data_IF_700161968733
#
_entry.id   IF_700161968733
#
_cell.length_a   1.000
_cell.length_b   1.000
_cell.length_c   1.000
_cell.angle_alpha   90.00
_cell.angle_beta   90.00
_cell.angle_gamma   90.00
#
_symmetry.space_group_name_H-M   'P 1'
#
loop_
_entity.id
_entity.type
_entity.pdbx_description
1 polymer ?
#
# COMPACT_ATOMS: atom_id res chain seq x y z
N UNK A 1 -1.36 -18.20 2.67
CA UNK A 1 -0.27 -19.37 1.61
C UNK A 1 -1.07 -20.93 1.65
N UNK A 2 -1.36 -21.43 2.83
CA UNK A 2 -1.81 -22.92 3.38
C UNK A 2 -2.91 -22.87 2.85
N UNK A 3 -3.39 -21.90 3.86
CA UNK A 3 -5.42 -22.25 3.35
C UNK A 3 -5.65 -22.18 1.90
N UNK A 4 -4.96 -21.77 0.90
CA UNK A 4 -4.98 -21.06 -0.37
C UNK A 4 -5.13 -22.41 -0.94
N UNK A 5 -3.83 -22.87 -0.27
CA UNK A 5 -3.30 -24.76 -1.33
C UNK A 5 -4.66 -25.92 -0.29
N UNK A 6 -4.88 -25.48 0.79
CA UNK A 6 -6.01 -26.63 1.12
C UNK A 6 -7.17 -26.61 0.30
N UNK A 7 -7.22 -25.53 0.13
CA UNK A 7 -9.14 -25.21 -0.58
C UNK A 7 -8.33 -25.36 -1.89
N UNK A 8 -7.48 -25.01 -2.54
CA UNK A 8 -7.21 -25.60 -3.95
C UNK A 8 -7.65 -26.88 -4.20
N UNK A 9 -7.01 -27.94 -3.28
CA UNK A 9 -6.94 -29.25 -2.99
C UNK A 9 -8.62 -30.02 -3.18
N UNK A 10 -9.26 -29.05 -1.78
CA UNK A 10 -11.01 -29.08 -1.84
C UNK A 10 -11.70 -28.99 -2.81
N UNK A 11 -11.24 -28.13 -3.70
CA UNK A 11 -12.11 -27.84 -5.35
C UNK A 11 -10.89 -28.88 -6.19
N UNK A 12 -10.36 -29.08 -6.44
CA UNK A 12 -9.50 -29.52 -7.18
C UNK A 12 -9.66 -31.46 -7.64
N UNK A 13 -9.84 -31.51 -6.33
CA UNK A 13 -9.94 -33.43 -5.71
C UNK A 13 -11.48 -33.51 -5.08
N UNK A 14 -12.31 -33.16 -5.85
CA UNK A 14 -13.83 -33.75 -5.00
C UNK A 14 -13.79 -34.62 -4.64
N UNK A 15 -13.74 -36.00 -4.95
CA UNK A 15 -13.93 -37.24 -4.23
C UNK A 15 -13.07 -37.54 -3.01
N UNK A 16 -12.39 -37.00 -2.63
CA UNK A 16 -11.79 -37.26 -1.30
C UNK A 16 -12.90 -36.70 -0.01
N UNK A 17 -13.42 -37.62 0.70
CA UNK A 17 -14.19 -37.46 1.85
C UNK A 17 -14.35 -35.78 2.51
N UNK A 18 -13.52 -35.21 2.29
CA UNK A 18 -12.89 -34.31 3.20
C UNK A 18 -12.83 -33.05 2.28
N UNK A 19 -13.10 -33.11 0.79
CA UNK A 19 -13.15 -32.14 0.16
C UNK A 19 -13.70 -30.97 0.42
N UNK A 20 -15.16 -30.95 0.59
CA UNK A 20 -15.89 -30.00 1.24
C UNK A 20 -15.33 -29.37 2.33
N UNK A 21 -14.93 -29.96 3.42
CA UNK A 21 -14.69 -29.04 4.69
C UNK A 21 -13.37 -28.65 4.36
N UNK A 22 -12.19 -29.17 4.06
CA UNK A 22 -11.13 -28.12 3.25
C UNK A 22 -11.48 -27.05 2.82
N UNK A 23 -12.31 -26.74 2.03
CA UNK A 23 -12.64 -25.49 1.36
C UNK A 23 -13.32 -24.98 2.17
N UNK A 24 -14.16 -25.11 2.59
CA UNK A 24 -14.75 -24.36 3.76
C UNK A 24 -13.69 -23.58 4.72
N UNK A 25 -13.38 -24.69 5.28
CA UNK A 25 -12.00 -23.96 6.55
C UNK A 25 -11.05 -23.23 5.25
N UNK A 26 -10.86 -23.67 4.56
CA UNK A 26 -10.08 -22.41 3.46
C UNK A 26 -10.62 -20.79 3.80
N UNK A 27 -11.74 -20.91 3.09
CA UNK A 27 -12.86 -19.61 2.90
C UNK A 27 -12.69 -18.93 4.25
N UNK A 28 -12.65 -19.71 4.85
CA UNK A 28 -13.06 -19.09 6.57
C UNK A 28 -11.98 -18.43 6.98
N UNK A 29 -10.70 -19.01 7.10
CA UNK A 29 -9.69 -18.75 7.45
C UNK A 29 -8.91 -17.40 6.82
N UNK A 30 -9.26 -17.87 5.25
CA UNK A 30 -8.82 -16.73 4.05
C UNK A 30 -9.26 -14.93 4.38
N UNK A 31 -11.01 -15.85 5.08
CA UNK A 31 -11.74 -14.29 4.89
C UNK A 31 -10.93 -13.35 6.69
N UNK A 32 -10.98 -14.14 7.48
CA UNK A 32 -10.39 -13.77 8.92
C UNK A 32 -8.85 -13.31 8.91
N UNK A 33 -7.95 -14.22 7.65
CA UNK A 33 -6.71 -13.39 7.68
C UNK A 33 -6.83 -12.20 6.91
N UNK A 34 -7.67 -11.66 5.98
CA UNK A 34 -7.77 -9.90 5.62
C UNK A 34 -8.08 -9.36 6.39
N UNK A 35 -8.22 -10.00 7.39
CA UNK A 35 -9.53 -8.67 8.66
C UNK A 35 -7.79 -8.88 10.03
N UNK A 36 -6.99 -9.32 9.19
CA UNK A 36 -5.89 -9.46 10.04
C UNK A 36 -4.21 -8.77 9.35
N UNK A 37 -4.63 -8.99 7.97
CA UNK A 37 -3.48 -8.73 7.81
C UNK A 37 -3.55 -6.98 6.86
N UNK A 38 -4.69 -6.74 6.67
CA UNK A 38 -5.19 -5.97 5.85
C UNK A 38 -5.89 -4.54 6.73
N UNK A 39 -5.06 -3.67 6.48
CA UNK A 39 -5.64 -2.34 7.62
C UNK A 39 -7.25 -1.84 6.46
N UNK A 40 -7.66 -0.61 7.67
CA UNK A 40 -9.05 -0.46 6.95
C UNK A 40 -9.54 0.38 5.96
N UNK A 41 -7.86 1.00 5.26
CA UNK A 41 -7.72 1.92 4.07
C UNK A 41 -7.51 0.76 3.11
N UNK A 42 -7.20 -0.50 3.43
CA UNK A 42 -6.38 -1.01 2.15
C UNK A 42 -5.21 -1.82 1.67
N UNK A 43 -4.09 -1.19 2.98
CA UNK A 43 -2.58 -1.81 3.24
C UNK A 43 -2.24 -2.81 3.74
N UNK A 44 -1.54 -3.31 2.95
CA UNK A 44 -1.08 -4.61 3.90
C UNK A 44 -0.23 -3.88 4.89
N UNK A 45 -0.07 -4.75 6.08
CA UNK A 45 0.63 -4.32 7.43
C UNK A 45 1.77 -4.92 7.22
N UNK A 46 2.88 -5.26 6.26
CA UNK A 46 3.99 -5.19 5.90
C UNK A 46 3.95 -3.37 5.10
N UNK A 47 2.91 -2.60 4.66
CA UNK A 47 3.17 -1.05 4.64
C UNK A 47 4.34 -1.09 3.23
N UNK A 48 4.21 -2.36 2.51
CA UNK A 48 5.34 -2.40 1.32
C UNK A 48 4.35 -2.59 -0.18
N UNK A 49 4.47 -2.15 -0.99
CA UNK A 49 3.95 -2.03 -2.11
C UNK A 49 4.14 -3.68 -3.03
N UNK A 50 5.31 -4.31 -2.76
CA UNK A 50 5.35 -5.48 -3.14
C UNK A 50 4.42 -6.85 -2.92
N UNK A 51 4.70 -6.42 -1.31
CA UNK A 51 4.57 -7.44 -0.37
C UNK A 51 2.61 -7.38 -0.21
N UNK A 52 1.80 -6.01 -0.55
CA UNK A 52 0.59 -6.12 -0.42
C UNK A 52 -0.04 -6.85 -1.95
N UNK A 53 0.86 -6.55 -3.03
CA UNK A 53 0.85 -7.35 -4.34
C UNK A 53 0.84 -9.07 -4.15
N UNK A 54 2.04 -9.21 -3.62
CA UNK A 54 1.89 -10.62 -3.21
C UNK A 54 0.57 -11.68 -2.25
N UNK A 55 0.09 -10.65 -1.47
CA UNK A 55 -1.03 -10.80 -0.58
C UNK A 55 -2.16 -11.14 -1.76
N UNK A 56 -2.95 -10.33 -2.71
CA UNK A 56 -3.79 -10.01 -3.49
C UNK A 56 -3.50 -10.81 -4.53
N UNK A 57 -2.33 -11.41 -4.68
CA UNK A 57 -2.01 -12.39 -5.68
C UNK A 57 -2.08 -13.73 -5.29
N UNK A 58 -1.89 -14.05 -4.24
CA UNK A 58 -2.40 -15.26 -3.59
C UNK A 58 -3.90 -15.56 -3.57
N UNK A 59 -4.87 -14.65 -3.40
CA UNK A 59 -6.01 -14.55 -2.90
C UNK A 59 -6.62 -14.75 -4.51
N UNK A 60 -6.48 -13.92 -5.72
CA UNK A 60 -6.97 -14.32 -7.11
C UNK A 60 -6.42 -15.60 -7.78
N UNK A 61 -5.34 -16.40 -7.30
CA UNK A 61 -5.43 -17.79 -7.90
C UNK A 61 -5.86 -18.83 -6.85
N UNK A 62 -6.21 -18.30 -5.92
CA UNK A 62 -7.62 -19.37 -5.06
C UNK A 62 -8.71 -18.67 -5.82
N UNK A 63 -9.16 -17.49 -6.16
CA UNK A 63 -10.63 -17.29 -6.83
C UNK A 63 -10.66 -17.72 -8.42
N UNK A 64 -9.54 -17.52 -8.94
CA UNK A 64 -9.74 -17.97 -9.79
C UNK A 64 -10.14 -19.34 -10.45
N UNK A 65 -9.54 -20.30 -9.39
CA UNK A 65 -9.75 -22.23 -9.30
C UNK A 65 -10.78 -21.89 -8.88
N UNK A 66 -11.12 -21.16 -8.20
CA UNK A 66 -12.78 -21.25 -7.62
C UNK A 66 -13.81 -21.32 -8.44
N UNK A 67 -13.96 -20.18 -9.23
CA UNK A 67 -15.14 -20.22 -10.45
C UNK A 67 -14.77 -20.96 -11.58
N UNK A 68 -13.00 -21.03 -11.39
CA UNK A 68 -13.46 -22.12 -13.10
C UNK A 68 -13.73 -23.69 -12.67
N UNK A 69 -13.91 -23.69 -11.35
CA UNK A 69 -14.79 -25.24 -10.88
C UNK A 69 -15.85 -24.76 -10.33
N UNK A 70 -16.49 -23.60 -10.76
CA UNK A 70 -18.07 -23.41 -10.13
C UNK A 70 -17.95 -23.04 -8.89
N UNK A 71 -17.19 -22.84 -7.96
CA UNK A 71 -17.61 -22.68 -6.73
C UNK A 71 -18.04 -21.04 -6.65
N UNK A 72 -18.68 -20.88 -5.77
CA UNK A 72 -18.70 -19.37 -5.09
C UNK A 72 -17.81 -18.86 -3.89
N UNK A 73 -17.85 -17.79 -4.22
CA UNK A 73 -16.62 -17.40 -3.07
C UNK A 73 -17.78 -15.92 -2.32
N UNK A 74 -17.89 -15.97 -0.76
CA UNK A 74 -18.41 -14.86 0.00
C UNK A 74 -18.24 -14.12 -0.65
N UNK A 75 -19.07 -12.60 -0.68
CA UNK A 75 -19.38 -11.49 -1.29
C UNK A 75 -18.23 -10.84 0.14
N UNK A 76 -18.64 -10.90 1.21
CA UNK A 76 -18.26 -10.25 2.11
C UNK A 76 -16.62 -10.37 1.98
N UNK A 77 -15.78 -11.80 1.71
CA UNK A 77 -14.44 -11.63 0.95
C UNK A 77 -13.89 -10.64 -0.38
N UNK A 78 -14.74 -10.92 -1.09
CA UNK A 78 -14.51 -10.19 -1.91
C UNK A 78 -14.71 -8.55 -2.32
N UNK A 79 -15.19 -8.25 -1.02
CA UNK A 79 -15.35 -6.79 -0.87
C UNK A 79 -14.20 -6.08 0.11
N UNK A 80 -14.03 -7.14 0.99
CA UNK A 80 -12.50 -6.74 1.00
C UNK A 80 -11.32 -6.59 0.40
N UNK A 81 -11.29 -8.05 -0.65
CA UNK A 81 -10.13 -7.94 -1.39
C UNK A 81 -9.98 -6.48 -2.36
N UNK A 82 -11.65 -6.16 -2.72
CA UNK A 82 -12.15 -4.89 -3.62
C UNK A 82 -11.17 -3.73 -2.79
N UNK A 83 -11.44 -3.52 -1.72
CA UNK A 83 -10.72 -2.52 -1.24
C UNK A 83 -9.39 -2.52 -0.81
N UNK A 84 -8.65 -3.74 -0.38
CA UNK A 84 -7.19 -4.07 -1.00
C UNK A 84 -6.48 -3.70 -2.64
N UNK A 85 -7.18 -3.89 -3.31
CA UNK A 85 -7.39 -3.58 -4.95
C UNK A 85 -7.19 -2.12 -5.37
N UNK A 86 -7.88 -1.26 -4.35
CA UNK A 86 -8.38 -0.09 -4.48
C UNK A 86 -7.24 0.79 -4.26
N UNK A 87 -6.42 0.25 -2.92
CA UNK A 87 -4.79 0.90 -2.70
C UNK A 87 -3.76 1.30 -3.43
N UNK A 88 -3.66 0.30 -4.89
CA UNK A 88 -2.92 0.76 -5.74
C UNK A 88 -3.33 1.93 -6.82
N UNK A 89 -4.78 2.09 -6.81
CA UNK A 89 -4.74 3.23 -7.55
C UNK A 89 -4.99 4.36 -6.50
N UNK A 90 -5.13 4.62 -5.07
CA UNK A 90 -4.72 5.78 -4.41
C UNK A 90 -3.29 5.71 -3.82
N UNK A 91 -2.69 4.84 -4.38
CA UNK A 91 -1.19 5.00 -4.63
C UNK A 91 -0.53 5.53 -6.14
N UNK A 92 -1.13 5.08 -6.95
CA UNK A 92 -0.88 5.58 -8.43
C UNK A 92 0.04 6.59 -8.57
N UNK A 93 1.05 6.69 -8.99
CA UNK A 93 1.81 8.04 -9.86
C UNK A 93 1.13 8.84 -11.02
N UNK A 94 1.43 9.37 -11.33
CA UNK A 94 0.97 10.01 -13.21
C UNK A 94 1.52 9.11 -14.34
N UNK A 95 2.55 8.23 -13.68
CA UNK A 95 3.11 7.40 -15.27
C UNK A 95 1.98 6.10 -14.87
N UNK A 96 1.22 5.88 -13.86
CA UNK A 96 0.41 4.78 -14.18
C UNK A 96 1.10 3.31 -13.39
N UNK A 97 2.31 3.86 -12.55
CA UNK A 97 2.59 2.60 -11.34
C UNK A 97 2.64 2.94 -9.91
N UNK A 98 2.71 1.76 -9.02
CA UNK A 98 2.85 2.12 -7.66
C UNK A 98 3.90 2.85 -7.16
N UNK A 99 4.54 3.62 -6.52
CA UNK A 99 5.59 3.72 -5.89
C UNK A 99 6.37 2.44 -5.05
N UNK A 100 7.52 2.62 -4.90
CA UNK A 100 8.44 1.46 -4.46
C UNK A 100 9.02 1.75 -2.85
N UNK A 101 7.75 1.91 -2.03
CA UNK A 101 7.42 1.65 -0.77
C UNK A 101 8.13 0.78 0.41
N UNK A 102 9.34 0.94 1.26
CA UNK A 102 10.07 0.15 1.67
C UNK A 102 10.57 -1.22 0.66
N UNK A 103 10.81 -2.28 1.08
CA UNK A 103 11.44 -3.30 0.36
C UNK A 103 10.09 -3.24 -1.01
N UNK A 104 9.53 -2.46 -1.47
CA UNK A 104 8.57 -2.42 -2.78
C UNK A 104 9.08 -2.52 -3.69
N UNK A 105 8.67 -2.41 -5.37
CA UNK A 105 9.31 -2.19 -6.39
C UNK A 105 7.54 -1.42 -6.90
N UNK A 106 8.31 -0.90 -8.10
CA UNK A 106 6.87 0.01 -9.10
C UNK A 106 6.59 -1.11 -9.91
N UNK A 107 5.18 -1.02 -9.74
CA UNK A 107 4.43 -2.01 -10.85
C UNK A 107 3.08 -0.99 -11.07
N UNK A 108 3.10 -1.84 -12.29
CA UNK A 108 1.46 -0.91 -13.52
C UNK A 108 1.01 -1.61 -12.67
N UNK A 109 -0.13 -0.55 -12.46
CA UNK A 109 -1.30 -0.49 -12.09
C UNK A 109 -2.32 -1.03 -13.12
N UNK A 110 -2.41 -0.65 -14.57
CA UNK A 110 -3.61 -1.19 -15.31
C UNK A 110 -2.87 -2.87 -15.74
N UNK A 111 -1.52 -3.09 -15.75
CA UNK A 111 -1.41 -4.80 -15.57
C UNK A 111 -1.60 -5.55 -14.63
N UNK A 112 -1.93 -4.84 -13.40
CA UNK A 112 -2.43 -5.68 -12.38
C UNK A 112 -3.82 -5.71 -12.54
N UNK A 113 -4.69 -4.61 -13.04
CA UNK A 113 -6.11 -4.63 -12.76
C UNK A 113 -6.66 -5.52 -13.92
N UNK A 114 -5.60 -5.78 -15.18
CA UNK A 114 -6.62 -6.48 -16.64
C UNK A 114 -6.55 -7.92 -15.78
N UNK A 115 -5.65 -8.17 -14.55
CA UNK A 115 -5.84 -9.73 -14.12
C UNK A 115 -7.30 -9.33 -13.13
N UNK A 116 -7.07 -8.57 -12.05
CA UNK A 116 -7.83 -8.41 -10.60
C UNK A 116 -9.63 -8.19 -11.57
N UNK A 117 -9.72 -7.78 -12.60
CA UNK A 117 -11.08 -7.86 -12.89
C UNK A 117 -11.92 -8.89 -13.36
N UNK A 118 -10.93 -10.27 -13.42
CA UNK A 118 -11.44 -11.38 -13.62
C UNK A 118 -11.64 -11.76 -11.93
N UNK A 119 -11.53 -11.37 -10.86
CA UNK A 119 -11.67 -11.61 -9.40
C UNK A 119 -12.54 -11.25 -9.12
N UNK A 120 -12.66 -9.67 -9.39
CA UNK A 120 -13.72 -8.61 -9.31
C UNK A 120 -14.77 -7.83 -10.30
N UNK A 121 -15.31 -8.79 -11.11
CA UNK A 121 -15.95 -8.17 -12.29
C UNK A 121 -16.95 -6.94 -12.26
N UNK A 122 -17.44 -7.02 -10.89
CA UNK A 122 -18.12 -5.51 -10.73
C UNK A 122 -17.58 -4.07 -10.47
N UNK A 123 -16.23 -4.11 -10.04
CA UNK A 123 -15.31 -3.18 -9.82
C UNK A 123 -15.21 -2.22 -11.13
N UNK A 124 -15.96 -1.19 -10.60
CA UNK A 124 -16.01 -0.07 -11.74
C UNK A 124 -14.66 0.43 -12.21
N UNK A 125 -13.61 0.97 -11.19
CA UNK A 125 -12.24 1.39 -11.32
C UNK A 125 -11.19 0.33 -12.24
N UNK A 126 -11.76 -0.97 -12.48
CA UNK A 126 -11.26 -1.79 -13.49
C UNK A 126 -11.49 -1.39 -14.27
N UNK A 127 -12.90 -0.90 -15.08
CA UNK A 127 -12.88 -0.73 -16.37
C UNK A 127 -12.13 0.91 -16.79
N UNK A 128 -12.42 2.13 -15.60
CA UNK A 128 -11.90 2.89 -15.75
C UNK A 128 -10.27 2.83 -15.87
N UNK A 129 -9.10 2.11 -15.10
CA UNK A 129 -7.84 1.63 -15.17
C UNK A 129 -7.30 1.32 -16.67
N UNK A 130 -7.97 0.04 -17.04
CA UNK A 130 -8.16 -0.79 -17.85
C UNK A 130 -8.75 -0.37 -19.50
N UNK A 131 -9.63 0.43 -19.41
CA UNK A 131 -10.58 0.65 -21.08
C UNK A 131 -10.23 2.58 -20.60
N UNK A 132 -10.45 3.10 -19.68
CA UNK A 132 -10.60 4.99 -19.73
C UNK A 132 -12.33 5.00 -19.61
N UNK A 133 -13.03 4.02 -19.13
CA UNK A 133 -14.12 4.26 -18.76
C UNK A 133 -14.09 5.44 -17.72
N UNK A 134 -14.61 6.42 -18.08
CA UNK A 134 -14.62 7.67 -16.64
C UNK A 134 -15.56 7.52 -16.02
N UNK A 135 -17.08 6.44 -15.73
CA UNK A 135 -17.91 6.08 -15.00
C UNK A 135 -17.13 5.28 -13.90
N UNK A 136 -15.93 4.78 -14.14
CA UNK A 136 -15.71 4.26 -12.97
C UNK A 136 -13.90 5.17 -12.38
N UNK A 137 -13.83 6.31 -12.82
CA UNK A 137 -13.05 7.09 -12.38
C UNK A 137 -13.30 7.66 -10.90
N UNK A 138 -11.96 7.37 -10.19
CA UNK A 138 -12.58 7.73 -8.36
C UNK A 138 -13.05 9.26 -8.20
N UNK A 139 -13.68 9.61 -7.26
CA UNK A 139 -14.38 10.96 -6.85
C UNK A 139 -13.55 11.84 -6.69
N UNK A 140 -12.21 11.27 -6.04
CA UNK A 140 -11.06 12.10 -5.23
C UNK A 140 -10.14 11.81 -6.00
N UNK A 141 -9.42 12.97 -5.80
CA UNK A 141 -8.02 13.08 -6.42
C UNK A 141 -7.27 12.99 -5.25
N UNK A 142 -6.89 13.48 -4.53
CA UNK A 142 -6.09 13.03 -3.55
C UNK A 142 -6.18 12.40 -2.29
N UNK A 143 -5.97 11.08 -1.85
CA UNK A 143 -6.13 10.25 -1.05
C UNK A 143 -5.37 10.32 0.45
N UNK A 144 -6.26 10.21 1.20
CA UNK A 144 -5.52 10.03 2.86
C UNK A 144 -5.72 8.20 3.31
N UNK A 145 -4.37 7.53 4.01
CA UNK A 145 -4.85 6.18 4.57
C UNK A 145 -4.73 6.44 5.69
N UNK A 146 -5.29 6.63 6.89
CA UNK A 146 -5.55 6.64 7.61
C UNK A 146 -5.05 6.05 8.54
N UNK A 147 -5.23 4.98 8.58
CA UNK A 147 -4.84 3.84 9.44
C UNK A 147 -3.45 3.44 8.70
N UNK A 148 -3.39 3.10 7.91
CA UNK A 148 -1.57 2.53 6.94
C UNK A 148 -0.87 3.80 7.47
N UNK A 149 -1.60 4.84 7.16
CA UNK A 149 -0.18 6.14 7.63
C UNK A 149 0.05 7.14 6.22
N UNK A 150 -0.38 7.01 5.02
CA UNK A 150 -0.29 7.67 3.59
C UNK A 150 -0.98 8.59 3.27
N UNK A 151 -0.36 9.90 3.16
CA UNK A 151 -1.40 10.50 2.37
C UNK A 151 -0.82 11.36 0.85
N UNK A 152 -1.47 10.54 0.20
CA UNK A 152 -1.12 10.68 -1.75
C UNK A 152 -2.23 12.30 -2.56
N UNK A 153 -1.35 13.07 -2.15
CA UNK A 153 -2.06 14.60 -2.77
C UNK A 153 -1.78 14.51 -4.61
N UNK A 154 -2.83 15.51 -4.91
CA UNK A 154 -2.82 15.59 -6.77
C UNK A 154 -3.18 16.41 -7.26
N UNK A 155 -2.71 17.14 -8.82
CA UNK A 155 -3.30 17.95 -9.59
C UNK A 155 -4.73 17.18 -10.15
N UNK A 156 -4.23 16.04 -10.47
CA UNK A 156 -5.15 15.22 -11.14
C UNK A 156 -4.72 13.94 -11.82
N UNK A 157 -5.13 13.24 -12.64
CA UNK A 157 -4.88 11.43 -12.69
C UNK A 157 -4.12 11.46 -14.24
N UNK A 158 -3.46 12.86 -15.02
CA UNK A 158 -2.73 12.70 -15.94
C UNK A 158 -1.49 12.31 -16.32
N UNK A 159 -0.50 12.12 -16.95
CA UNK A 159 0.61 11.68 -17.03
C UNK A 159 1.39 12.82 -16.80
N UNK A 160 1.07 14.48 -16.97
CA UNK A 160 2.15 15.85 -17.11
C UNK A 160 1.50 16.08 -15.23
N UNK A 161 0.67 15.38 -14.69
CA UNK A 161 0.32 16.13 -13.50
C UNK A 161 1.20 15.87 -12.05
N UNK A 162 1.54 16.62 -11.09
CA UNK A 162 1.73 16.48 -9.97
C UNK A 162 1.29 15.65 -8.99
N UNK A 163 2.25 14.70 -8.47
CA UNK A 163 1.48 13.76 -7.31
C UNK A 163 2.83 13.77 -6.04
N UNK A 164 2.67 14.24 -5.24
CA UNK A 164 3.34 14.20 -3.60
C UNK A 164 2.97 12.75 -3.03
N UNK A 165 3.74 12.51 -2.78
CA UNK A 165 3.33 10.96 -0.95
C UNK A 165 4.42 11.87 -0.01
N UNK A 166 3.27 11.60 1.31
CA UNK A 166 3.68 11.45 2.72
C UNK A 166 3.39 10.45 3.04
N UNK A 167 4.91 10.10 3.64
CA UNK A 167 4.61 8.90 4.68
C UNK A 167 4.86 8.76 6.16
N UNK A 168 3.26 8.75 6.94
CA UNK A 168 3.53 8.95 8.22
C UNK A 168 3.25 7.55 8.83
N UNK A 169 3.57 6.46 8.16
CA UNK A 169 3.35 4.96 8.97
C UNK A 169 3.60 4.65 9.69
N UNK A 170 3.16 3.90 10.36
CA UNK A 170 3.75 2.90 11.41
C UNK A 170 4.00 2.45 11.11
N UNK A 171 5.37 1.74 12.69
CA UNK A 171 6.18 0.91 11.39
C UNK A 171 5.85 -0.50 11.24
N UNK A 172 5.64 -1.17 9.96
CA UNK A 172 4.68 -2.44 9.53
C UNK A 172 5.61 -3.31 10.33
N UNK A 173 5.08 -4.88 10.01
CA UNK A 173 5.53 -6.21 10.55
C UNK A 173 6.83 -6.23 9.99
N UNK A 174 6.99 -5.58 8.74
CA UNK A 174 8.41 -6.40 8.23
C UNK A 174 8.41 -5.90 7.39
N UNK A 175 9.70 -5.72 6.55
CA UNK A 175 10.23 -5.56 5.58
C UNK A 175 10.39 -4.42 5.26
N UNK A 176 10.06 -2.81 6.68
CA UNK A 176 10.30 -1.71 6.87
C UNK A 176 12.05 -1.28 6.87
N UNK A 177 11.85 0.02 6.30
CA UNK A 177 12.67 1.21 6.20
C UNK A 177 12.51 1.95 7.28
N UNK A 178 13.68 2.75 7.86
CA UNK A 178 13.56 3.67 8.75
C UNK A 178 13.01 5.20 8.28
N UNK A 179 12.55 5.38 7.82
CA UNK A 179 11.90 6.10 6.77
C UNK A 179 10.96 6.95 6.89
N UNK A 180 10.10 7.25 7.87
CA UNK A 180 9.01 8.04 8.70
C UNK A 180 8.71 9.66 7.95
N UNK A 181 7.88 10.23 7.81
CA UNK A 181 8.15 11.23 7.43
C UNK A 181 8.71 11.14 6.09
N UNK A 182 9.29 10.53 5.11
CA UNK A 182 9.93 10.66 4.00
C UNK A 182 8.27 10.85 2.79
N UNK A 183 9.34 12.02 1.74
CA UNK A 183 8.09 12.43 0.65
C UNK A 183 8.68 12.28 -0.56
N UNK A 184 7.91 11.50 -1.07
CA UNK A 184 7.99 11.75 -3.07
C UNK A 184 7.26 12.27 -3.47
N UNK A 185 7.79 13.20 -4.72
CA UNK A 185 7.13 14.48 -5.42
C UNK A 185 7.80 13.54 -7.03
N UNK A 186 6.82 13.47 -7.85
CA UNK A 186 6.52 13.62 -9.24
C UNK A 186 6.26 14.60 -9.92
N UNK A 187 6.63 14.94 -10.93
CA UNK A 187 6.04 16.34 -11.84
C UNK A 187 6.40 16.32 -13.08
N UNK A 188 5.46 16.84 -13.95
CA UNK A 188 6.21 16.96 -15.52
C UNK A 188 7.18 15.44 -16.02
N UNK A 189 6.38 14.20 -15.87
CA UNK A 189 6.97 13.23 -16.13
C UNK A 189 8.16 12.42 -15.67
N UNK A 190 8.35 13.21 -14.24
CA UNK A 190 10.05 12.96 -13.57
C UNK A 190 9.56 12.48 -12.22
N UNK A 191 10.62 11.92 -11.08
CA UNK A 191 11.06 12.28 -10.25
C UNK A 191 11.77 12.85 -9.85
N UNK A 192 11.46 14.17 -8.82
CA UNK A 192 12.15 14.98 -8.66
C UNK A 192 12.94 14.52 -6.79
N UNK A 193 11.68 13.81 -6.01
CA UNK A 193 11.91 12.81 -4.45
C UNK A 193 11.80 11.81 -5.05
N UNK A 194 12.68 10.79 -5.05
CA UNK A 194 12.42 9.07 -5.28
C UNK A 194 12.54 8.51 -3.71
N UNK A 195 12.51 7.11 -3.98
CA UNK A 195 12.83 6.03 -3.54
C UNK A 195 13.93 5.55 -3.41
N UNK A 196 14.66 4.80 -2.08
CA UNK A 196 15.80 3.73 -2.43
C UNK A 196 15.45 2.39 -2.99
N UNK A 197 14.30 2.15 -2.60
CA UNK A 197 13.78 0.55 -3.06
C UNK A 197 14.34 -0.42 -2.46
N UNK A 198 14.34 -1.84 -2.36
CA UNK A 198 14.62 -2.79 -2.09
C UNK A 198 16.22 -3.36 -2.08
N UNK A 199 16.53 -2.99 -3.14
CA UNK A 199 17.93 -3.36 -3.56
C UNK A 199 17.96 -4.92 -3.89
N UNK A 200 18.06 -5.28 -2.76
CA UNK A 200 18.53 -6.91 -1.77
C UNK A 200 18.43 -7.42 -0.81
N UNK A 201 18.25 -8.85 -1.08
CA UNK A 201 18.18 -9.00 0.74
C UNK A 201 19.18 -10.02 1.18
N UNK A 202 20.49 -9.16 1.33
CA UNK A 202 21.87 -9.38 1.41
C UNK A 202 22.14 -8.69 2.88
N UNK A 203 23.70 -8.78 3.15
CA UNK A 203 24.34 -8.30 4.55
C UNK A 203 24.87 -7.15 3.77
N UNK A 204 24.87 -6.02 2.92
CA UNK A 204 26.04 -5.35 1.95
C UNK A 204 25.69 -4.01 2.19
N UNK A 205 26.36 -3.52 2.20
CA UNK A 205 26.44 -1.92 2.31
C UNK A 205 25.64 -1.12 2.26
N UNK A 206 25.17 -1.29 0.84
CA UNK A 206 24.39 -0.36 0.06
C UNK A 206 23.03 -1.16 0.41
N UNK A 207 22.59 -2.45 1.07
CA UNK A 207 21.14 -3.27 1.34
C UNK A 207 20.87 -2.09 2.78
N UNK A 208 22.05 -1.91 3.72
CA UNK A 208 22.18 -1.33 5.11
C UNK A 208 21.93 0.34 4.88
N UNK A 209 22.37 0.63 3.88
CA UNK A 209 22.02 1.73 3.11
C UNK A 209 20.57 2.21 2.84
N UNK A 210 20.00 1.28 1.86
CA UNK A 210 18.78 1.66 1.70
C UNK A 210 17.26 1.19 2.69
N UNK A 211 17.85 0.99 3.80
CA UNK A 211 17.19 0.50 5.22
C UNK A 211 17.54 1.17 5.92
N UNK A 212 18.46 2.60 5.91
CA UNK A 212 18.78 3.73 6.88
C UNK A 212 17.77 5.10 6.45
N UNK A 213 17.58 6.17 6.98
CA UNK A 213 16.96 7.11 7.07
C UNK A 213 17.57 7.88 5.71
N UNK A 214 19.08 7.45 5.68
CA UNK A 214 20.44 7.98 4.70
C UNK A 214 19.35 8.34 3.50
N UNK A 215 18.86 7.11 3.08
CA UNK A 215 17.98 6.71 1.79
C UNK A 215 16.60 7.71 1.37
N UNK A 216 16.10 8.20 2.43
CA UNK A 216 15.12 8.68 2.35
C UNK A 216 14.91 9.99 2.13
N UNK A 217 13.61 10.84 2.03
CA UNK A 217 13.30 12.22 2.14
C UNK A 217 12.87 12.74 3.09
N UNK A 218 13.77 12.05 4.10
CA UNK A 218 13.26 12.68 5.58
C UNK A 218 14.52 13.47 5.99
N UNK A 219 14.49 13.18 7.72
CA UNK A 219 15.65 14.26 8.27
C UNK A 219 16.32 13.00 9.50
N UNK A 220 17.51 13.22 8.96
CA UNK A 220 18.70 12.90 10.44
C UNK A 220 18.80 14.26 11.46
N UNK A 221 18.67 13.40 12.48
CA UNK A 221 19.35 14.12 13.76
C UNK A 221 20.51 14.09 13.97
N UNK A 222 21.76 15.33 14.09
CA UNK A 222 22.98 15.08 14.70
C UNK A 222 23.97 13.61 13.69
N UNK A 223 23.14 13.44 12.55
CA UNK A 223 23.76 12.50 11.87
C UNK A 223 23.42 10.53 12.24
N UNK A 224 22.23 10.96 13.23
CA UNK A 224 22.01 9.69 13.29
C UNK A 224 20.25 9.26 12.54
N UNK A 225 20.26 7.87 12.45
CA UNK A 225 19.24 7.74 11.96
C UNK A 225 17.62 7.27 12.67
N UNK A 226 16.47 7.93 12.56
CA UNK A 226 15.61 6.74 12.80
C UNK A 226 15.90 5.61 13.14
N UNK A 227 15.09 4.95 14.62
CA UNK A 227 15.77 3.55 15.00
C UNK A 227 14.72 3.00 15.71
N UNK A 228 13.49 2.55 14.86
CA UNK A 228 12.53 2.12 15.47
C UNK A 228 12.48 0.51 15.14
N UNK A 229 13.33 -0.35 13.92
CA UNK A 229 13.34 -1.05 14.33
C UNK A 229 13.89 -1.96 15.74
N UNK A 230 14.45 -1.23 16.27
CA UNK A 230 15.17 -1.61 17.75
C UNK A 230 13.69 -1.75 19.01
N UNK A 231 13.24 -0.79 18.83
CA UNK A 231 11.84 -0.85 19.34
C UNK A 231 10.50 -1.54 19.81
N UNK A 232 10.68 -1.37 18.09
CA UNK A 232 8.85 -1.33 17.95
C UNK A 232 9.10 -3.38 17.80
N UNK A 233 7.50 -3.66 18.33
CA UNK A 233 7.30 -5.14 18.53
C UNK A 233 5.84 -5.31 18.05
N UNK A 234 5.46 -5.05 16.55
CA UNK A 234 4.14 -5.36 15.93
C UNK A 234 2.99 -6.05 16.36
N UNK A 235 1.67 -5.63 16.64
CA UNK A 235 0.48 -6.44 17.61
C UNK A 235 -0.47 -6.00 16.62
N UNK A 236 -1.17 -7.83 16.42
CA UNK A 236 -2.02 -7.83 15.98
C UNK A 236 -3.16 -6.36 16.29
N UNK A 237 -3.38 -5.82 17.31
CA UNK A 237 -4.23 -5.23 17.36
C UNK A 237 -3.59 -3.77 16.51
N UNK A 238 -2.54 -3.09 16.09
CA UNK A 238 -2.03 -2.20 15.73
C UNK A 238 -2.55 -1.77 14.24
N UNK A 239 -3.44 -2.92 13.41
CA UNK A 239 -4.01 -2.47 12.54
C UNK A 239 -5.02 -2.19 12.88
N UNK A 240 -5.38 -2.10 13.71
CA UNK A 240 -6.74 -1.52 13.96
C UNK A 240 -6.64 0.23 14.46
N UNK A 241 -5.50 0.42 15.12
CA UNK A 241 -4.92 2.14 15.04
C UNK A 241 -5.02 2.68 13.82
N UNK A 242 -5.19 4.10 14.08
CA UNK A 242 -5.07 4.85 13.22
C UNK A 242 -3.83 5.72 13.15
N UNK A 243 -2.56 5.69 12.44
CA UNK A 243 -1.58 6.49 12.26
C UNK A 243 -1.89 7.88 12.57
N UNK A 244 -0.63 8.55 13.42
CA UNK A 244 -0.10 9.97 13.60
C UNK A 244 -0.55 11.18 12.18
N UNK A 245 -1.87 10.88 11.89
CA UNK A 245 -1.76 11.75 10.20
C UNK A 245 -3.23 13.11 10.02
N UNK A 246 -2.75 13.42 9.99
CA UNK A 246 -3.52 15.18 10.20
C UNK A 246 -3.71 15.24 8.06
N UNK A 247 -5.00 15.78 7.98
CA UNK A 247 -5.05 16.02 6.52
C UNK A 247 -6.56 16.72 6.25
N UNK A 248 -6.34 17.56 4.99
CA UNK A 248 -7.40 18.37 4.41
C UNK A 248 -7.27 18.20 3.14
N UNK A 249 -8.41 17.60 2.60
CA UNK A 249 -8.35 18.52 0.95
C UNK A 249 -9.27 18.83 0.62
N UNK A 250 -8.97 19.50 -0.19
CA UNK A 250 -10.11 20.88 -0.67
C UNK A 250 -9.74 21.20 -2.35
N UNK A 251 -10.57 21.95 -2.82
CA UNK A 251 -10.37 22.54 -4.65
C UNK A 251 -9.52 23.41 -4.56
N UNK A 252 -8.80 23.92 -3.61
CA UNK A 252 -7.66 25.01 -3.99
C UNK A 252 -6.30 24.26 -3.02
N UNK A 253 -6.51 23.50 -2.07
CA UNK A 253 -4.70 22.74 -1.39
C UNK A 253 -5.34 22.20 -0.98
N UNK A 254 -4.13 21.19 -0.84
CA UNK A 254 -4.40 19.87 0.07
C UNK A 254 -3.51 19.93 0.97
N UNK A 255 -3.76 19.40 2.26
CA UNK A 255 -2.59 19.78 3.65
C UNK A 255 -2.51 18.20 4.08
N UNK A 256 -1.39 17.74 3.98
CA UNK A 256 -1.17 16.37 5.51
C UNK A 256 0.15 16.56 6.34
N UNK A 257 -0.40 16.63 7.50
CA UNK A 257 1.05 16.80 8.68
C UNK A 257 1.48 15.70 9.66
N UNK A 258 1.69 15.30 9.85
CA UNK A 258 2.50 14.12 11.19
C UNK A 258 3.96 14.54 11.50
N UNK A 259 3.91 13.87 12.57
CA UNK A 259 5.12 13.89 13.12
C UNK A 259 6.08 13.00 13.97
N UNK A 260 7.45 12.99 14.19
CA UNK A 260 8.25 11.28 14.43
C UNK A 260 8.51 11.91 15.75
N UNK A 261 8.20 11.56 17.03
CA UNK A 261 9.01 11.34 17.70
C UNK A 261 9.37 10.05 18.82
N UNK A 262 9.81 9.03 17.80
CA UNK A 262 10.00 7.90 18.51
C UNK A 262 11.65 7.38 18.67
N UNK A 263 12.39 8.47 18.39
CA UNK A 263 13.46 8.35 18.56
C UNK A 263 14.81 8.39 17.48
N UNK A 264 16.21 8.78 17.64
CA UNK A 264 17.00 8.84 16.49
C UNK A 264 18.23 8.06 17.60
N UNK A 265 19.14 7.17 16.76
CA UNK A 265 20.09 6.86 17.08
C UNK A 265 20.13 5.95 17.73
N UNK A 266 21.44 4.82 18.32
CA UNK A 266 21.44 3.64 19.36
C UNK A 266 20.70 4.03 20.28
N UNK A 267 21.17 5.07 20.90
CA UNK A 267 20.26 5.52 22.45
C UNK A 267 18.98 5.90 22.34
N UNK A 268 18.52 5.91 21.20
CA UNK A 268 16.90 5.97 20.60
C UNK A 268 16.31 7.26 21.43
N UNK A 269 17.36 8.46 21.40
CA UNK A 269 16.52 10.02 22.15
C UNK A 269 16.15 10.38 21.01
N UNK A 270 14.91 10.88 22.29
CA UNK A 270 13.49 11.29 22.02
C UNK A 270 13.22 12.66 22.42
N UNK A 271 14.23 13.35 22.67
CA UNK A 271 14.32 14.91 22.65
C UNK A 271 14.15 15.61 21.05
N UNK A 272 14.58 14.86 20.52
CA UNK A 272 14.06 15.97 18.93
C UNK A 272 12.98 15.44 18.41
N UNK A 273 12.43 16.26 18.41
CA UNK A 273 11.02 15.83 17.49
C UNK A 273 11.00 16.15 16.20
N UNK A 274 10.66 15.69 15.13
CA UNK A 274 10.92 15.85 13.41
C UNK A 274 9.08 15.92 13.51
N UNK A 275 8.47 17.32 13.09
CA UNK A 275 7.16 17.37 12.43
C UNK A 275 7.40 17.88 10.96
N UNK A 276 6.62 17.42 9.94
CA UNK A 276 6.30 17.65 8.47
C UNK A 276 5.18 17.88 8.61
N UNK A 277 4.81 18.94 7.51
CA UNK A 277 3.85 19.82 6.97
C UNK A 277 3.74 20.13 5.32
N UNK A 278 2.65 19.10 4.51
CA UNK A 278 2.40 19.35 2.89
C UNK A 278 1.87 20.15 3.06
N UNK A 279 1.85 21.44 2.11
CA UNK A 279 0.86 22.27 1.37
C UNK A 279 0.92 21.78 -0.24
N UNK A 280 0.22 21.43 -0.59
CA UNK A 280 -0.32 21.33 -1.85
C UNK A 280 -0.78 22.17 -2.47
N UNK A 281 -0.84 23.49 -3.50
CA UNK A 281 -1.28 24.40 -3.96
C UNK A 281 -1.62 23.57 -5.41
N UNK A 282 -3.01 23.48 -5.94
CA UNK A 282 -3.03 23.30 -7.24
C UNK A 282 -3.02 24.41 -8.17
N UNK A 283 -2.00 24.93 -8.58
CA UNK A 283 -1.99 26.37 -9.12
C UNK A 283 -2.62 26.15 -10.57
N UNK A 284 -3.95 26.24 -11.16
CA UNK A 284 -4.51 26.01 -12.30
C UNK A 284 -4.03 27.39 -12.85
N UNK A 285 -2.70 27.03 -13.79
CA UNK A 285 -2.63 27.90 -14.74
C UNK A 285 -3.27 27.31 -16.16
N UNK A 286 -4.18 28.32 -16.63
CA UNK A 286 -5.02 28.52 -17.39
C UNK A 286 -4.07 28.92 -18.73
N UNK A 287 -3.51 27.16 -19.40
CA UNK A 287 -3.25 28.06 -20.80
C UNK A 287 -4.24 28.50 -21.51
N UNK A 288 -3.78 29.96 -21.80
CA UNK A 288 -4.19 30.85 -23.02
C UNK A 288 -4.11 30.34 -24.12
#
# INVERSE_FOLDING_TARGET
MEMNGLGQIGILYPQFKKSEKWLQQALESLEEELDRQIYPDGFQYELTTNYHDVVINNYQRFIEVAYKFGKTIPDTLLEKLSRACELDIKLMMPDGKTPDLNDGCRRDVKGSYEVRKRIIPNDKRAKWITEGDETGKPEYTSAAMPWSGFAALRTGWGQDDTWALMDAAPFGRAHQHEDKLSVLLYTNGKFLLTEGGNYAYDESEMRNYVLSTRSHNTVRVDGQDQNRRKTYAWKEEDIKKKANLEWNFSEKWDYAKSAYDEGYGEDQDKAPVHERAIYFIAIKISRF
#
